data_IF_658718693567
#
_entry.id   IF_658718693567
#
_cell.length_a   1.000
_cell.length_b   1.000
_cell.length_c   1.000
_cell.angle_alpha   90.00
_cell.angle_beta   90.00
_cell.angle_gamma   90.00
#
_symmetry.space_group_name_H-M   'P 1'
#
loop_
_entity.id
_entity.type
_entity.pdbx_description
1 polymer ?
#
# COMPACT_ATOMS: atom_id res chain seq x y z
N UNK A 1 40.31 20.95 80.99
CA UNK A 1 39.88 20.38 79.74
C UNK A 1 38.45 20.62 79.90
N UNK A 2 37.93 21.57 78.98
CA UNK A 2 36.65 21.54 78.32
C UNK A 2 36.77 22.64 77.32
N UNK A 3 35.76 22.41 76.21
CA UNK A 3 35.66 23.05 74.89
C UNK A 3 36.29 22.53 74.00
N UNK A 4 35.77 21.35 73.09
CA UNK A 4 36.45 21.15 72.02
C UNK A 4 34.45 20.42 71.29
N UNK A 5 33.50 20.10 71.72
CA UNK A 5 33.15 18.80 71.24
C UNK A 5 31.25 20.30 71.07
N UNK A 6 30.56 20.95 70.68
CA UNK A 6 29.66 21.48 71.18
C UNK A 6 29.72 22.18 69.70
N UNK A 7 30.32 22.59 68.14
CA UNK A 7 29.74 23.42 67.46
C UNK A 7 29.76 22.24 65.72
N UNK A 8 29.78 21.34 66.26
CA UNK A 8 30.01 19.90 64.99
C UNK A 8 28.84 19.27 65.00
N UNK A 9 28.15 19.06 66.46
CA UNK A 9 27.32 17.87 66.44
C UNK A 9 25.20 18.56 66.30
N UNK A 10 25.48 19.88 66.10
CA UNK A 10 23.61 20.38 66.09
C UNK A 10 23.17 20.53 64.94
N UNK A 11 23.92 20.39 63.33
CA UNK A 11 24.15 20.82 62.40
C UNK A 11 23.60 19.47 61.07
N UNK A 12 24.00 18.39 61.65
CA UNK A 12 23.69 17.39 61.30
C UNK A 12 22.17 16.98 61.09
N UNK A 13 21.52 16.74 62.32
CA UNK A 13 20.08 16.33 62.53
C UNK A 13 19.21 17.83 61.87
N UNK A 14 19.50 18.52 62.04
CA UNK A 14 18.75 19.87 61.04
C UNK A 14 18.78 19.50 59.57
N UNK A 15 20.37 18.98 58.99
CA UNK A 15 20.40 18.86 58.11
C UNK A 15 19.66 17.89 56.70
N UNK A 16 19.73 16.80 57.91
CA UNK A 16 19.06 15.23 57.52
C UNK A 16 17.52 15.84 57.71
N UNK A 17 16.71 16.36 58.35
CA UNK A 17 15.57 16.45 58.62
C UNK A 17 15.00 17.75 57.45
N UNK A 18 15.28 18.48 57.38
CA UNK A 18 15.20 19.70 56.39
C UNK A 18 15.32 19.07 54.84
N UNK A 19 16.52 17.87 54.68
CA UNK A 19 16.64 17.18 53.14
C UNK A 19 15.36 16.14 53.46
N UNK A 20 14.67 15.71 54.42
CA UNK A 20 13.86 14.82 55.29
C UNK A 20 12.80 15.94 54.23
N UNK A 21 12.18 16.82 54.42
CA UNK A 21 10.95 17.85 54.27
C UNK A 21 10.84 17.56 53.00
N UNK A 22 12.21 18.13 52.36
CA UNK A 22 12.50 18.50 50.76
C UNK A 22 12.27 17.05 50.16
N UNK A 23 12.26 16.29 50.47
CA UNK A 23 11.87 14.89 49.56
C UNK A 23 10.72 14.55 49.82
N UNK A 24 10.02 14.34 50.89
CA UNK A 24 8.34 14.64 51.14
C UNK A 24 8.00 15.35 50.44
N UNK A 25 8.52 16.71 50.59
CA UNK A 25 7.44 17.86 49.96
C UNK A 25 7.72 18.06 48.48
N UNK A 26 8.70 16.76 47.50
CA UNK A 26 8.31 16.38 46.59
C UNK A 26 7.71 15.25 45.94
N UNK A 27 7.60 14.36 46.80
CA UNK A 27 6.41 13.04 46.99
C UNK A 27 5.36 13.32 46.84
N UNK A 28 5.00 14.30 47.81
CA UNK A 28 3.63 15.45 47.91
C UNK A 28 3.19 15.63 46.83
N UNK A 29 4.06 16.57 46.18
CA UNK A 29 3.61 17.28 45.01
C UNK A 29 3.70 16.25 43.88
N UNK A 30 4.21 15.22 43.57
CA UNK A 30 4.38 14.10 42.39
C UNK A 30 2.73 13.61 42.53
N UNK A 31 2.75 12.90 43.93
CA UNK A 31 1.17 12.33 44.43
C UNK A 31 0.21 13.18 43.88
N UNK A 32 -0.12 14.28 44.12
CA UNK A 32 -0.88 15.44 44.31
C UNK A 32 -1.10 15.71 42.33
N UNK A 33 -0.09 15.92 41.34
CA UNK A 33 -0.29 15.39 40.15
C UNK A 33 -0.81 13.80 39.78
N UNK A 34 -0.31 13.14 40.29
CA UNK A 34 -0.66 11.83 39.76
C UNK A 34 -2.61 12.12 40.26
N UNK A 35 -2.86 11.87 41.28
CA UNK A 35 -4.29 12.16 41.26
C UNK A 35 -5.45 13.46 40.80
N UNK A 36 -4.64 14.58 39.87
CA UNK A 36 -4.90 15.35 39.36
C UNK A 36 -5.49 14.86 38.07
N UNK A 37 -4.02 14.33 37.26
CA UNK A 37 -4.00 14.12 36.14
C UNK A 37 -4.43 12.73 35.63
N UNK A 38 -4.74 11.42 36.82
CA UNK A 38 -4.74 10.28 36.53
C UNK A 38 -3.66 9.42 36.18
N UNK A 39 -2.12 9.96 36.05
CA UNK A 39 -0.89 9.05 35.17
C UNK A 39 -0.45 9.28 36.00
N UNK A 40 0.55 8.54 36.27
CA UNK A 40 1.79 7.79 37.06
C UNK A 40 2.67 9.15 37.02
N UNK A 41 3.13 8.93 35.88
CA UNK A 41 4.31 9.90 35.47
C UNK A 41 4.37 10.20 33.67
N UNK A 42 4.12 11.54 33.21
CA UNK A 42 4.10 11.78 31.74
C UNK A 42 5.65 11.75 31.36
N UNK A 43 7.33 11.09 32.27
CA UNK A 43 8.24 10.62 31.74
C UNK A 43 8.41 9.48 32.50
N UNK A 44 9.06 8.88 31.36
CA UNK A 44 9.46 7.52 31.76
C UNK A 44 10.27 6.92 32.67
N UNK A 45 10.80 8.43 33.37
CA UNK A 45 11.70 8.37 34.49
C UNK A 45 11.04 8.39 35.80
N UNK A 46 9.59 8.97 35.50
CA UNK A 46 9.10 8.52 36.65
C UNK A 46 7.76 7.04 36.68
N UNK A 47 7.85 6.75 35.87
CA UNK A 47 7.39 5.11 35.60
C UNK A 47 7.83 4.01 36.52
N UNK A 48 8.87 4.01 37.13
CA UNK A 48 9.03 2.95 37.96
C UNK A 48 9.48 1.94 37.44
N UNK A 49 8.90 0.99 38.31
CA UNK A 49 9.25 -0.99 37.28
C UNK A 49 8.01 -0.67 36.04
N UNK A 50 7.34 0.51 35.81
CA UNK A 50 6.71 -0.08 34.60
C UNK A 50 7.39 0.60 33.21
N UNK A 51 8.29 1.44 33.93
CA UNK A 51 9.33 1.87 32.50
C UNK A 51 9.66 0.53 31.38
N UNK A 52 9.92 -0.16 31.67
CA UNK A 52 10.35 -1.29 30.87
C UNK A 52 9.18 -1.74 30.04
N UNK A 53 8.37 -2.09 30.58
CA UNK A 53 6.98 -2.23 29.57
C UNK A 53 6.51 -1.23 28.68
N UNK A 54 6.40 -0.39 29.32
CA UNK A 54 6.70 1.11 28.24
C UNK A 54 7.20 1.45 26.95
N UNK A 55 8.76 1.39 27.70
CA UNK A 55 9.66 1.23 26.65
C UNK A 55 9.70 0.19 25.41
N UNK A 56 9.32 -0.76 25.54
CA UNK A 56 9.25 -2.29 25.16
C UNK A 56 8.21 -2.24 23.58
N UNK A 57 6.67 -1.54 24.00
CA UNK A 57 5.87 -1.31 23.46
C UNK A 57 6.24 -0.32 22.31
N UNK A 58 6.72 0.72 22.52
CA UNK A 58 6.82 1.65 21.41
C UNK A 58 7.15 1.58 20.53
N UNK A 59 8.15 0.55 19.82
CA UNK A 59 8.82 -0.05 19.07
C UNK A 59 7.27 -0.85 18.04
N UNK A 60 7.10 -1.61 18.86
CA UNK A 60 5.80 -2.73 18.47
C UNK A 60 4.46 -1.65 18.07
N UNK A 61 4.21 -0.18 18.92
CA UNK A 61 3.39 0.37 18.28
C UNK A 61 3.64 1.24 16.73
N UNK A 62 5.23 1.66 16.52
CA UNK A 62 6.11 2.28 15.54
C UNK A 62 5.68 1.22 14.49
N UNK A 63 5.87 0.19 14.27
CA UNK A 63 6.05 -0.57 13.52
C UNK A 63 4.67 -1.09 13.15
N UNK A 64 3.55 -1.28 13.80
CA UNK A 64 2.33 -1.43 13.50
C UNK A 64 1.46 -0.02 12.88
N UNK A 65 1.74 0.82 13.39
CA UNK A 65 1.81 2.10 12.40
C UNK A 65 2.29 2.44 10.63
N UNK A 66 4.08 1.71 10.36
CA UNK A 66 4.56 1.48 9.50
C UNK A 66 3.47 0.66 8.37
N UNK A 67 3.28 -0.51 9.06
CA UNK A 67 2.67 -1.72 8.17
C UNK A 67 1.02 -0.96 7.76
N UNK A 68 0.39 -0.43 8.93
CA UNK A 68 -0.69 0.37 8.67
C UNK A 68 -0.67 1.16 7.39
N UNK A 69 0.07 2.25 7.21
CA UNK A 69 0.56 3.02 6.18
C UNK A 69 0.75 2.24 4.92
N UNK A 70 1.81 0.92 4.86
CA UNK A 70 1.81 0.14 3.75
C UNK A 70 0.24 -0.38 3.43
N UNK A 71 -0.27 -0.63 4.19
CA UNK A 71 -1.40 -1.24 4.02
C UNK A 71 -2.60 0.01 3.46
N UNK A 72 -2.52 1.23 3.63
CA UNK A 72 -2.50 2.35 2.98
C UNK A 72 -2.88 2.45 1.40
N UNK A 73 -1.10 2.98 1.51
CA UNK A 73 -0.72 2.95 0.15
C UNK A 73 -0.58 1.73 -1.09
N UNK A 74 -1.09 0.31 -0.59
CA UNK A 74 -1.04 -0.68 -1.26
C UNK A 74 -2.75 -0.80 -1.53
N UNK A 75 -3.81 -0.51 -0.48
CA UNK A 75 -4.77 -0.17 -1.48
C UNK A 75 -5.46 1.00 -2.25
N UNK A 76 -4.57 2.34 -2.30
CA UNK A 76 -4.77 3.25 -2.84
C UNK A 76 -4.30 2.66 -4.20
N UNK A 77 -3.06 1.92 -4.44
CA UNK A 77 -2.69 1.70 -5.53
C UNK A 77 -3.47 0.54 -6.06
N UNK A 78 -4.01 -0.28 -5.72
CA UNK A 78 -5.07 -2.04 -5.87
C UNK A 78 -6.55 -0.89 -6.70
N UNK A 79 -6.76 0.29 -6.07
CA UNK A 79 -8.19 0.99 -6.78
C UNK A 79 -7.64 1.71 -7.42
N UNK A 80 -6.88 2.74 -7.83
CA UNK A 80 -6.34 2.95 -9.53
C UNK A 80 -6.25 1.66 -10.33
N UNK A 81 -5.71 0.47 -9.89
CA UNK A 81 -5.40 -0.22 -10.89
C UNK A 81 -6.90 -1.39 -11.03
N UNK A 82 -7.76 -1.18 -10.50
CA UNK A 82 -9.21 -2.24 -10.22
C UNK A 82 -9.91 -0.77 -11.14
N UNK A 83 -9.85 0.52 -10.81
CA UNK A 83 -10.76 1.57 -12.12
C UNK A 83 -10.29 1.44 -13.00
N UNK A 84 -8.86 1.13 -13.41
CA UNK A 84 -7.94 0.99 -15.20
C UNK A 84 -8.26 -0.24 -15.46
N UNK A 85 -8.21 -1.11 -14.91
CA UNK A 85 -8.86 -2.18 -14.92
C UNK A 85 -10.36 -2.80 -16.46
N UNK A 86 -11.04 -1.76 -14.58
CA UNK A 86 -12.74 -1.88 -15.45
C UNK A 86 -13.17 -1.28 -16.48
N UNK A 87 -12.06 -0.18 -16.64
CA UNK A 87 -12.07 0.38 -18.48
C UNK A 87 -11.36 -0.11 -19.30
N UNK A 88 -10.51 -1.31 -19.03
CA UNK A 88 -10.00 -2.33 -20.09
C UNK A 88 -11.09 -3.38 -20.50
N UNK A 89 -11.31 -3.35 -19.38
CA UNK A 89 -12.78 -4.96 -19.53
C UNK A 89 -13.63 -4.20 -20.19
N UNK A 90 -14.36 -3.06 -20.01
CA UNK A 90 -15.51 -2.70 -20.80
C UNK A 90 -14.78 -2.62 -22.26
N UNK A 91 -14.25 -1.85 -22.38
CA UNK A 91 -13.41 -1.73 -24.00
C UNK A 91 -13.33 -2.88 -24.78
N UNK A 92 -12.65 -3.93 -23.81
CA UNK A 92 -13.00 -5.53 -24.46
C UNK A 92 -14.37 -6.19 -24.36
N UNK A 93 -15.29 -5.82 -23.93
CA UNK A 93 -16.45 -6.38 -23.78
C UNK A 93 -16.72 -5.45 -25.37
N UNK A 94 -16.76 -4.23 -25.58
CA UNK A 94 -17.29 -3.55 -26.61
C UNK A 94 -16.79 -3.55 -27.71
N UNK A 95 -15.60 -4.01 -27.46
CA UNK A 95 -15.14 -4.27 -28.87
C UNK A 95 -15.43 -5.84 -29.11
N UNK A 96 -15.30 -6.85 -28.49
CA UNK A 96 -16.33 -7.80 -28.90
C UNK A 96 -17.70 -7.76 -29.28
N UNK A 97 -18.51 -6.99 -28.94
CA UNK A 97 -19.89 -6.37 -30.09
C UNK A 97 -19.22 -5.43 -31.20
N UNK A 98 -18.19 -5.20 -31.13
CA UNK A 98 -18.03 -4.74 -32.77
C UNK A 98 -17.23 -5.57 -33.67
N UNK A 99 -16.35 -6.88 -32.91
CA UNK A 99 -16.28 -7.96 -33.85
C UNK A 99 -17.52 -8.83 -34.62
N UNK A 100 -18.71 -8.83 -33.26
CA UNK A 100 -19.38 -9.41 -33.70
C UNK A 100 -20.31 -9.43 -34.93
N UNK A 101 -20.61 -7.92 -34.77
CA UNK A 101 -20.70 -6.42 -36.07
C UNK A 101 -20.39 -6.86 -37.68
N UNK A 102 -19.04 -6.71 -37.56
CA UNK A 102 -18.22 -7.32 -38.36
C UNK A 102 -18.15 -8.38 -39.01
N UNK A 103 -18.49 -9.60 -37.87
CA UNK A 103 -19.02 -10.80 -38.54
C UNK A 103 -20.10 -11.17 -39.31
N UNK A 104 -21.12 -10.03 -38.87
CA UNK A 104 -22.73 -10.56 -39.28
C UNK A 104 -22.77 -9.25 -40.96
N UNK A 105 -21.72 -8.38 -40.54
CA UNK A 105 -22.01 -7.17 -41.73
C UNK A 105 -20.32 -7.20 -41.72
N UNK A 106 -20.07 -7.02 -43.24
CA UNK A 106 -19.00 -6.82 -43.59
C UNK A 106 -18.84 -5.52 -44.18
N UNK A 107 -19.66 -5.06 -44.52
CA UNK A 107 -19.87 -3.64 -45.53
C UNK A 107 -18.13 -2.15 -45.24
N UNK A 108 -18.14 -1.90 -46.30
CA UNK A 108 -16.84 -0.94 -46.39
C UNK A 108 -16.75 0.23 -45.00
N UNK A 109 -18.54 0.73 -45.05
CA UNK A 109 -18.57 1.54 -43.93
C UNK A 109 -18.84 0.75 -42.26
N UNK A 110 -19.08 -0.31 -42.29
CA UNK A 110 -18.64 -0.84 -41.13
C UNK A 110 -17.35 -1.15 -40.55
N UNK A 111 -16.95 -1.59 -41.47
CA UNK A 111 -15.67 -1.68 -41.29
C UNK A 111 -14.35 -0.84 -41.11
N UNK A 112 -14.69 0.88 -42.19
CA UNK A 112 -14.03 2.14 -41.53
C UNK A 112 -14.36 2.56 -40.20
N UNK A 113 -15.68 2.10 -39.75
CA UNK A 113 -16.15 2.87 -38.55
C UNK A 113 -15.31 1.68 -37.71
N UNK A 114 -15.22 0.51 -37.56
CA UNK A 114 -14.61 -0.93 -36.73
C UNK A 114 -13.21 0.03 -36.38
N UNK A 115 -12.35 0.19 -37.90
CA UNK A 115 -10.98 0.54 -37.93
C UNK A 115 -11.15 1.84 -36.96
N UNK A 116 -11.43 2.92 -36.82
CA UNK A 116 -11.59 4.01 -36.22
C UNK A 116 -11.72 3.94 -34.75
N UNK A 117 -12.58 3.46 -34.41
CA UNK A 117 -12.87 2.68 -33.28
C UNK A 117 -11.75 2.24 -32.66
N UNK A 118 -10.88 1.24 -33.02
CA UNK A 118 -9.72 0.38 -32.80
C UNK A 118 -8.99 1.45 -32.36
N UNK A 119 -8.95 2.43 -33.35
CA UNK A 119 -7.40 3.40 -33.18
C UNK A 119 -7.51 3.42 -31.81
N UNK A 120 -9.00 4.59 -32.08
CA UNK A 120 -9.19 5.30 -30.44
C UNK A 120 -9.02 4.19 -29.17
N UNK A 121 -9.80 3.00 -29.24
CA UNK A 121 -8.90 2.16 -28.52
C UNK A 121 -7.78 1.96 -27.87
N UNK A 122 -6.95 1.76 -28.94
CA UNK A 122 -5.80 1.52 -28.99
C UNK A 122 -4.77 2.69 -28.06
N UNK A 123 -4.92 4.11 -28.41
CA UNK A 123 -4.90 5.42 -28.03
C UNK A 123 -5.49 5.63 -26.66
N UNK A 124 -6.49 5.03 -26.15
CA UNK A 124 -6.85 5.10 -24.25
C UNK A 124 -6.57 3.91 -23.83
N UNK A 125 -6.18 3.09 -24.18
CA UNK A 125 -5.02 1.69 -23.67
C UNK A 125 -4.22 2.16 -23.45
N UNK A 126 -3.44 2.44 -24.05
CA UNK A 126 -2.05 3.35 -24.01
C UNK A 126 -1.84 4.14 -22.61
N UNK A 127 -3.22 4.85 -22.62
CA UNK A 127 -3.48 6.01 -21.82
C UNK A 127 -3.60 5.33 -20.21
N UNK A 128 -4.33 4.22 -20.49
CA UNK A 128 -5.25 3.55 -19.25
C UNK A 128 -3.61 2.66 -18.27
N UNK A 129 -3.15 2.09 -19.37
CA UNK A 129 -1.67 1.45 -19.05
C UNK A 129 -0.80 2.71 -18.23
N UNK A 130 -0.48 3.63 -18.52
CA UNK A 130 -0.11 4.45 -17.91
C UNK A 130 -0.88 5.10 -17.28
N UNK A 131 -1.33 4.50 -16.15
CA UNK A 131 -2.32 5.16 -15.28
C UNK A 131 -1.24 5.42 -13.58
N UNK A 132 -1.20 6.54 -13.11
CA UNK A 132 -0.47 7.03 -11.90
C UNK A 132 -1.40 6.92 -10.77
N UNK A 133 -0.80 6.47 -9.68
CA UNK A 133 -1.38 6.80 -8.28
C UNK A 133 -0.38 7.92 -7.78
N UNK A 134 -0.24 9.01 -7.34
CA UNK A 134 0.77 9.95 -7.13
C UNK A 134 1.93 9.89 -8.25
N UNK A 135 3.48 9.97 -7.63
CA UNK A 135 4.40 9.48 -8.68
C UNK A 135 4.68 8.04 -9.77
N UNK A 136 3.86 7.50 -9.05
CA UNK A 136 4.37 5.78 -9.64
C UNK A 136 2.82 5.87 -10.62
N UNK A 137 3.38 4.35 -11.41
CA UNK A 137 2.76 3.65 -12.56
C UNK A 137 1.75 2.58 -11.55
N UNK A 138 0.85 2.61 -11.90
CA UNK A 138 0.15 1.61 -10.92
C UNK A 138 0.87 0.11 -11.63
N UNK A 139 0.64 0.13 -13.35
CA UNK A 139 1.01 -1.09 -14.14
C UNK A 139 2.62 -1.56 -14.42
N UNK A 140 3.16 -0.64 -14.02
CA UNK A 140 4.86 -0.99 -13.79
C UNK A 140 5.26 -2.41 -13.04
N UNK A 141 4.62 -2.17 -12.31
CA UNK A 141 5.02 -3.65 -11.02
C UNK A 141 6.24 -2.70 -10.45
N UNK A 142 7.50 -3.26 -9.97
CA UNK A 142 8.29 -2.68 -9.63
C UNK A 142 9.11 -1.58 -9.90
N UNK A 143 9.10 -1.68 -11.28
CA UNK A 143 9.82 -0.14 -11.85
C UNK A 143 8.73 0.75 -11.75
N UNK A 144 8.17 1.02 -10.42
CA UNK A 144 7.08 2.21 -10.95
C UNK A 144 7.32 3.14 -11.11
N UNK A 145 8.63 3.63 -11.03
CA UNK A 145 8.75 5.44 -11.86
C UNK A 145 8.61 5.35 -13.35
N UNK A 146 9.09 4.21 -14.24
CA UNK A 146 8.79 3.64 -15.27
C UNK A 146 7.62 4.01 -16.21
N UNK A 147 7.26 4.19 -17.21
CA UNK A 147 5.65 4.64 -17.81
C UNK A 147 5.79 3.22 -18.62
N UNK A 148 4.70 2.09 -18.31
CA UNK A 148 4.63 0.88 -18.61
C UNK A 148 4.53 1.26 -20.45
N UNK A 149 3.95 1.62 -20.90
CA UNK A 149 4.00 1.95 -22.71
C UNK A 149 4.92 2.78 -22.37
N UNK A 150 6.23 3.00 -22.95
CA UNK A 150 7.07 3.79 -23.62
C UNK A 150 6.88 4.63 -24.74
N UNK A 151 7.77 5.38 -25.06
CA UNK A 151 7.38 6.39 -25.61
C UNK A 151 6.37 7.09 -26.40
N UNK A 152 5.71 6.67 -27.92
CA UNK A 152 4.52 7.03 -27.60
C UNK A 152 3.19 6.45 -26.83
N UNK A 153 2.27 6.81 -26.57
CA UNK A 153 1.53 5.93 -25.62
C UNK A 153 0.32 6.08 -26.87
N UNK A 154 -0.03 6.62 -27.82
CA UNK A 154 -1.04 6.21 -29.20
C UNK A 154 -0.47 4.89 -29.38
N UNK A 155 -1.12 3.67 -29.38
CA UNK A 155 -0.38 2.23 -29.32
C UNK A 155 -0.89 1.94 -30.80
N UNK A 156 -1.68 2.90 -31.79
CA UNK A 156 -1.89 2.92 -33.08
C UNK A 156 -1.14 3.11 -33.97
N UNK A 157 0.16 3.92 -33.12
CA UNK A 157 1.74 4.54 -33.98
C UNK A 157 2.52 3.53 -33.64
N UNK A 158 2.65 2.67 -33.14
CA UNK A 158 3.52 2.26 -32.27
C UNK A 158 4.54 0.92 -33.66
N UNK A 159 5.80 0.99 -33.35
CA UNK A 159 6.19 0.09 -34.43
C UNK A 159 5.54 -1.69 -33.99
N UNK A 160 5.23 -1.96 -33.33
CA UNK A 160 4.16 -3.25 -33.26
C UNK A 160 2.92 -3.34 -34.14
N UNK A 161 2.80 -1.89 -34.06
CA UNK A 161 1.34 -2.10 -34.83
C UNK A 161 1.54 -1.60 -36.42
N UNK A 162 2.82 -1.00 -36.79
CA UNK A 162 3.21 -1.12 -37.90
C UNK A 162 3.50 -2.22 -38.49
N UNK A 163 4.11 -3.37 -37.86
CA UNK A 163 4.64 -4.60 -38.30
C UNK A 163 2.99 -5.45 -38.31
N UNK A 164 2.45 -5.38 -37.87
CA UNK A 164 0.99 -5.81 -37.52
C UNK A 164 0.78 -5.54 -38.74
N UNK A 165 0.34 -4.70 -38.90
CA UNK A 165 -0.46 -3.97 -40.67
C UNK A 165 -0.08 -4.56 -41.53
N UNK A 166 1.51 -4.59 -41.64
CA UNK A 166 2.23 -5.18 -42.70
C UNK A 166 1.69 -6.60 -43.11
N UNK A 167 1.81 -7.00 -42.14
CA UNK A 167 1.25 -8.66 -41.95
C UNK A 167 0.18 -9.22 -42.34
N UNK A 168 -1.01 -8.00 -42.05
CA UNK A 168 -2.42 -7.85 -42.08
C UNK A 168 -2.61 -7.47 -43.74
N UNK A 169 -2.24 -6.43 -44.34
CA UNK A 169 -1.89 -6.33 -45.61
C UNK A 169 -1.06 -7.52 -46.42
N UNK A 170 -0.21 -8.37 -46.45
CA UNK A 170 0.26 -9.11 -47.34
C UNK A 170 -0.16 -9.93 -46.85
N UNK A 171 -0.91 -10.67 -46.27
CA UNK A 171 -1.52 -12.25 -46.09
C UNK A 171 -2.90 -12.01 -45.74
N UNK A 172 -3.81 -10.89 -45.26
CA UNK A 172 -5.30 -10.71 -44.99
C UNK A 172 -6.05 -11.06 -45.65
N UNK A 173 -6.01 -11.34 -46.83
CA UNK A 173 -6.29 -11.54 -48.18
C UNK A 173 -6.30 -13.36 -49.00
N UNK A 174 -5.07 -13.77 -48.09
CA UNK A 174 -4.90 -15.09 -48.86
C UNK A 174 -4.65 -16.09 -48.00
N UNK A 175 -4.41 -15.70 -46.38
CA UNK A 175 -4.59 -16.71 -45.67
C UNK A 175 -4.55 -16.10 -43.97
N UNK A 176 -5.95 -15.83 -43.66
CA UNK A 176 -6.27 -15.42 -42.45
C UNK A 176 -6.05 -16.21 -41.36
N UNK A 177 -5.73 -17.69 -40.94
CA UNK A 177 -5.17 -18.24 -40.31
C UNK A 177 -3.51 -17.57 -39.98
N UNK A 178 -3.01 -17.70 -40.71
CA UNK A 178 -1.29 -17.55 -40.96
C UNK A 178 -1.67 -15.54 -40.26
N UNK A 179 -2.23 -14.86 -40.56
CA UNK A 179 -2.23 -13.44 -40.09
C UNK A 179 -2.59 -13.75 -38.29
N UNK A 180 -3.64 -14.40 -37.76
CA UNK A 180 -3.78 -14.75 -36.44
C UNK A 180 -2.65 -15.17 -35.62
N UNK A 181 -2.24 -16.36 -36.25
CA UNK A 181 -0.68 -16.75 -35.89
C UNK A 181 0.61 -16.00 -35.75
N UNK A 182 0.67 -15.21 -36.72
CA UNK A 182 1.93 -14.41 -36.98
C UNK A 182 2.29 -13.48 -35.77
N UNK A 183 0.63 -12.29 -35.83
CA UNK A 183 0.34 -11.10 -35.06
C UNK A 183 0.56 -11.79 -33.47
N UNK A 184 0.13 -12.80 -33.17
CA UNK A 184 0.36 -13.21 -32.04
C UNK A 184 1.63 -13.69 -31.49
N UNK A 185 2.56 -13.92 -32.62
CA UNK A 185 3.88 -14.15 -32.04
C UNK A 185 4.41 -13.03 -31.78
N UNK A 186 4.16 -11.77 -32.59
CA UNK A 186 4.58 -10.56 -32.82
C UNK A 186 3.90 -9.53 -31.59
N UNK A 187 2.86 -9.95 -30.86
CA UNK A 187 2.48 -9.63 -29.69
C UNK A 187 3.44 -10.50 -28.47
N UNK A 188 3.49 -11.29 -28.83
CA UNK A 188 3.99 -12.74 -27.42
C UNK A 188 5.42 -12.37 -27.03
N UNK A 189 6.04 -11.65 -28.15
CA UNK A 189 7.68 -11.39 -28.17
C UNK A 189 8.07 -9.72 -28.74
N UNK A 190 7.42 -9.20 -27.71
CA UNK A 190 7.38 -7.28 -27.79
C UNK A 190 9.40 -7.08 -27.65
N UNK A 191 9.77 -6.02 -28.06
CA UNK A 191 10.80 -5.68 -27.48
C UNK A 191 11.22 -4.64 -26.29
N UNK A 192 11.98 -4.16 -25.83
CA UNK A 192 12.16 -3.02 -24.81
C UNK A 192 12.29 -1.91 -25.83
N UNK A 193 11.25 -1.76 -24.96
CA UNK A 193 10.47 0.42 -25.47
C UNK A 193 9.65 -0.09 -26.73
N UNK A 194 9.18 -0.91 -27.55
CA UNK A 194 8.28 -1.40 -28.23
C UNK A 194 7.74 -2.40 -28.24
N UNK A 195 6.16 -1.86 -27.61
CA UNK A 195 5.65 -0.85 -27.57
C UNK A 195 5.58 -0.73 -25.69
N UNK A 196 5.98 -1.44 -24.97
CA UNK A 196 6.19 -1.63 -23.70
C UNK A 196 7.66 -1.38 -23.19
N UNK A 197 7.72 -1.01 -21.81
CA UNK A 197 9.17 -0.42 -21.44
C UNK A 197 9.75 -1.77 -21.03
N UNK A 198 11.22 -1.74 -20.86
CA UNK A 198 12.31 -2.63 -20.85
C UNK A 198 11.95 -3.48 -19.86
N UNK A 199 11.37 -3.48 -18.16
CA UNK A 199 10.98 -4.39 -17.78
C UNK A 199 9.76 -5.32 -17.87
N UNK A 200 9.06 -4.71 -19.08
CA UNK A 200 7.96 -5.35 -19.49
C UNK A 200 8.04 -5.89 -20.37
N UNK A 201 8.93 -5.75 -21.25
CA UNK A 201 9.39 -6.66 -22.59
C UNK A 201 9.70 -7.97 -21.67
N UNK A 202 9.14 -8.60 -21.29
CA UNK A 202 9.70 -10.24 -20.83
C UNK A 202 7.96 -11.13 -20.98
N UNK A 203 8.74 -11.90 -20.70
CA UNK A 203 6.94 -13.28 -21.08
C UNK A 203 6.05 -12.89 -19.72
N UNK A 204 5.12 -13.37 -20.29
CA UNK A 204 3.95 -12.80 -19.00
C UNK A 204 3.96 -13.13 -17.94
N UNK A 205 5.11 -14.41 -17.72
CA UNK A 205 5.28 -15.07 -16.23
C UNK A 205 6.06 -14.65 -15.45
N UNK A 206 7.12 -14.16 -16.12
CA UNK A 206 8.01 -13.10 -15.48
C UNK A 206 7.59 -11.54 -15.66
N UNK A 207 6.83 -11.02 -15.97
CA UNK A 207 6.40 -9.83 -15.62
C UNK A 207 5.45 -9.79 -14.70
N UNK A 208 4.54 -11.08 -14.48
CA UNK A 208 3.75 -11.10 -13.44
C UNK A 208 4.85 -11.02 -12.03
N UNK A 209 5.83 -11.93 -11.94
CA UNK A 209 6.57 -11.82 -10.98
C UNK A 209 7.24 -10.43 -10.58
N UNK A 210 6.92 -9.51 -11.64
CA UNK A 210 7.31 -7.90 -11.39
C UNK A 210 6.68 -7.23 -10.80
N UNK A 211 5.23 -7.72 -10.00
CA UNK A 211 4.46 -7.09 -9.28
C UNK A 211 4.92 -6.26 -7.98
N UNK A 212 4.45 -5.49 -7.25
CA UNK A 212 5.10 -4.41 -6.14
C UNK A 212 4.58 -5.46 -4.93
N UNK A 213 5.33 -5.40 -3.89
CA UNK A 213 5.60 -6.31 -2.86
C UNK A 213 5.45 -5.13 -1.61
N UNK A 214 4.56 -4.80 -0.50
CA UNK A 214 4.19 -4.39 0.68
C UNK A 214 4.45 -5.59 2.07
N UNK A 215 5.35 -4.79 2.94
CA UNK A 215 5.43 -5.59 4.27
C UNK A 215 3.99 -4.99 4.75
N UNK A 216 3.31 -5.91 5.41
CA UNK A 216 2.46 -5.44 6.01
C UNK A 216 2.02 -6.52 7.42
N UNK A 217 3.13 -6.42 8.00
CA UNK A 217 2.77 -7.68 9.38
C UNK A 217 4.21 -8.14 9.64
N UNK A 218 4.39 -9.03 10.45
CA UNK A 218 5.78 -9.43 11.22
C UNK A 218 6.15 -10.71 10.00
N UNK A 219 6.92 -10.52 9.11
CA UNK A 219 7.36 -11.58 8.25
C UNK A 219 6.17 -11.93 7.23
N UNK A 220 4.94 -10.68 7.29
CA UNK A 220 4.16 -11.05 5.94
C UNK A 220 4.52 -10.11 4.98
N UNK A 221 4.23 -10.49 3.89
CA UNK A 221 4.30 -9.78 2.95
C UNK A 221 3.31 -9.72 1.48
N UNK A 222 2.85 -9.33 1.01
CA UNK A 222 1.62 -8.90 -0.34
C UNK A 222 2.08 -8.66 -1.28
N UNK A 223 2.33 -9.37 -2.56
CA UNK A 223 2.12 -8.59 -3.82
C UNK A 223 0.77 -7.99 -4.59
N UNK A 224 0.93 -6.60 -4.87
CA UNK A 224 -0.35 -5.56 -4.96
C UNK A 224 -0.05 -5.41 -6.41
N UNK A 225 -1.14 -5.24 -7.21
CA UNK A 225 -1.41 -4.73 -8.40
C UNK A 225 -1.36 -5.87 -9.38
N UNK A 226 -1.04 -5.27 -11.01
CA UNK A 226 -1.03 -5.96 -12.00
C UNK A 226 0.13 -5.44 -12.54
N UNK A 227 1.10 -6.08 -13.53
CA UNK A 227 2.19 -5.34 -14.30
C UNK A 227 1.34 -5.36 -15.80
N UNK A 228 1.55 -4.29 -16.86
CA UNK A 228 0.60 -4.60 -17.85
C UNK A 228 0.83 -5.55 -18.86
N UNK A 229 2.13 -6.44 -19.03
CA UNK A 229 2.36 -7.21 -19.44
C UNK A 229 2.35 -9.00 -18.93
N UNK A 230 1.34 -8.96 -17.46
CA UNK A 230 1.89 -9.52 -16.95
C UNK A 230 0.39 -10.90 -17.51
N UNK A 231 0.74 -12.13 -17.30
CA UNK A 231 -0.22 -13.33 -18.16
C UNK A 231 0.34 -14.49 -17.32
N UNK A 232 -0.09 -15.71 -18.36
CA UNK A 232 0.26 -16.53 -17.77
C UNK A 232 1.34 -17.49 -18.84
N UNK A 233 1.42 -19.24 -19.19
CA UNK A 233 1.74 -19.56 -20.59
C UNK A 233 1.19 -18.96 -21.49
N UNK A 234 1.79 -18.88 -22.72
CA UNK A 234 1.11 -18.25 -24.11
C UNK A 234 0.26 -20.03 -24.45
N UNK A 235 -0.58 -19.42 -25.03
CA UNK A 235 -1.30 -20.99 -25.67
C UNK A 235 -1.38 -20.57 -27.57
N UNK A 236 -2.37 -21.32 -28.23
CA UNK A 236 -2.61 -21.28 -29.88
C UNK A 236 -3.04 -20.37 -30.25
N UNK A 237 -3.91 -19.50 -29.02
CA UNK A 237 -4.80 -18.18 -29.35
C UNK A 237 -4.63 -16.96 -28.75
N UNK A 238 -3.82 -17.37 -27.66
CA UNK A 238 -3.23 -16.13 -26.48
C UNK A 238 -2.01 -16.07 -26.16
N UNK A 239 -1.24 -15.07 -26.26
CA UNK A 239 -0.13 -14.77 -25.83
C UNK A 239 0.42 -14.76 -24.57
N UNK A 240 -0.91 -15.03 -23.74
CA UNK A 240 -1.03 -15.66 -22.04
C UNK A 240 -1.25 -14.31 -21.52
N UNK A 241 -0.96 -13.07 -22.19
CA UNK A 241 -1.31 -11.87 -21.40
C UNK A 241 -2.84 -11.21 -22.16
N UNK A 242 -3.41 -10.89 -21.38
CA UNK A 242 -4.71 -10.29 -22.05
C UNK A 242 -4.62 -8.61 -22.17
N UNK A 243 -3.64 -8.18 -21.73
CA UNK A 243 -3.61 -6.45 -22.39
C UNK A 243 -2.62 -6.70 -23.98
N UNK A 244 -1.84 -7.31 -23.37
CA UNK A 244 -0.90 -7.78 -25.03
C UNK A 244 -2.29 -8.86 -26.24
N UNK A 245 -2.95 -9.46 -26.13
CA UNK A 245 -3.85 -9.81 -26.88
C UNK A 245 -4.72 -9.42 -27.36
N UNK A 246 -5.50 -8.36 -26.34
CA UNK A 246 -6.80 -6.77 -26.20
C UNK A 246 -6.02 -6.24 -27.76
N UNK A 247 -4.70 -5.78 -27.23
CA UNK A 247 -3.59 -4.73 -28.11
C UNK A 247 -3.71 -5.29 -29.32
N UNK A 248 -2.86 -6.51 -29.28
CA UNK A 248 -2.89 -6.83 -30.96
C UNK A 248 -4.37 -7.04 -31.81
N UNK A 249 -5.48 -7.64 -30.88
CA UNK A 249 -6.68 -7.65 -31.47
C UNK A 249 -7.18 -6.58 -32.22
N UNK A 250 -7.19 -5.42 -31.41
CA UNK A 250 -7.65 -3.75 -32.20
C UNK A 250 -6.37 -3.27 -32.83
N UNK A 251 -4.86 -3.77 -32.97
CA UNK A 251 -3.96 -3.23 -33.71
C UNK A 251 -4.53 -4.19 -35.68
N UNK A 252 -4.98 -5.45 -35.17
CA UNK A 252 -5.61 -6.40 -36.40
C UNK A 252 -6.62 -5.47 -37.21
N UNK A 253 -7.53 -5.38 -36.15
CA UNK A 253 -9.53 -4.53 -36.64
C UNK A 253 -8.69 -3.02 -37.44
N UNK A 254 -7.68 -2.15 -36.78
CA UNK A 254 -7.20 -0.89 -37.46
C UNK A 254 -6.56 -1.37 -38.79
N UNK A 255 -6.37 -2.41 -38.81
CA UNK A 255 -5.27 -2.57 -40.28
C UNK A 255 -6.20 -3.52 -41.27
N UNK A 256 -7.21 -3.56 -41.00
CA UNK A 256 -8.50 -4.09 -41.77
C UNK A 256 -8.73 -3.50 -43.17
N UNK A 257 -8.62 -2.33 -43.51
CA UNK A 257 -8.59 -1.63 -44.13
C UNK A 257 -8.20 -1.86 -46.10
N UNK A 258 -7.14 -2.41 -45.90
CA UNK A 258 -6.94 -3.57 -47.62
C UNK A 258 -7.50 -5.13 -47.30
N UNK A 259 -7.61 -5.71 -46.48
CA UNK A 259 -8.67 -6.85 -46.82
C UNK A 259 -9.83 -6.54 -47.12
N UNK A 260 -10.01 -7.76 -47.92
CA UNK A 260 -11.55 -7.69 -49.03
C UNK A 260 -12.45 -8.54 -47.87
N UNK A 261 -13.34 -8.14 -47.82
CA UNK A 261 -14.95 -8.13 -46.81
C UNK A 261 -15.34 -9.46 -47.65
N UNK A 262 -16.03 -9.93 -47.04
CA UNK A 262 -16.92 -11.41 -47.41
C UNK A 262 -16.37 -12.70 -48.27
N UNK A 263 -14.91 -12.34 -47.22
CA UNK A 263 -14.09 -13.45 -47.79
C UNK A 263 -13.87 -14.38 -46.87
N UNK A 264 -13.80 -15.80 -47.17
CA UNK A 264 -13.54 -17.09 -46.21
C UNK A 264 -12.26 -16.57 -45.16
N UNK A 265 -11.41 -16.13 -45.70
CA UNK A 265 -10.35 -15.53 -45.29
C UNK A 265 -10.37 -14.16 -44.04
N UNK A 266 -11.59 -13.42 -44.62
CA UNK A 266 -12.08 -12.80 -43.54
C UNK A 266 -12.71 -12.74 -42.63
N UNK A 267 -13.58 -14.07 -42.70
CA UNK A 267 -14.36 -14.44 -42.00
C UNK A 267 -13.79 -15.25 -40.89
N UNK A 268 -12.84 -16.11 -41.48
CA UNK A 268 -11.91 -16.59 -40.53
C UNK A 268 -10.88 -15.99 -39.34
N UNK A 269 -10.29 -14.43 -40.11
CA UNK A 269 -10.11 -13.43 -39.32
C UNK A 269 -10.71 -13.10 -38.05
N UNK A 270 -12.13 -12.56 -38.26
CA UNK A 270 -12.76 -11.89 -37.60
C UNK A 270 -13.30 -13.19 -36.38
N UNK A 271 -13.37 -14.52 -36.76
CA UNK A 271 -13.70 -15.52 -36.08
C UNK A 271 -12.33 -15.90 -35.11
N UNK A 272 -11.35 -15.91 -35.44
CA UNK A 272 -10.60 -15.57 -34.49
C UNK A 272 -10.05 -15.01 -33.95
N UNK A 273 -10.48 -13.40 -33.97
CA UNK A 273 -10.26 -12.18 -33.18
C UNK A 273 -11.05 -12.59 -32.50
N UNK A 274 -12.31 -13.17 -32.13
CA UNK A 274 -13.93 -13.11 -31.38
C UNK A 274 -13.48 -14.34 -30.37
N UNK A 275 -12.62 -15.17 -31.03
CA UNK A 275 -12.16 -16.02 -29.69
C UNK A 275 -11.15 -15.87 -29.45
N UNK A 276 -10.02 -14.84 -29.53
CA UNK A 276 -8.98 -14.59 -28.77
C UNK A 276 -9.23 -13.47 -28.04
N UNK A 277 -10.53 -12.29 -28.24
CA UNK A 277 -10.84 -11.93 -27.38
C UNK A 277 -11.58 -12.26 -26.23
N UNK A 278 -12.53 -13.18 -26.58
CA UNK A 278 -12.90 -14.00 -25.61
C UNK A 278 -12.09 -14.44 -24.18
N UNK A 279 -11.00 -14.94 -24.43
CA UNK A 279 -9.81 -15.02 -23.91
C UNK A 279 -9.27 -14.00 -22.90
N UNK A 280 -9.46 -12.92 -23.90
CA UNK A 280 -9.00 -11.36 -22.86
C UNK A 280 -10.00 -11.28 -22.20
N UNK A 281 -11.78 -11.14 -22.56
CA UNK A 281 -12.41 -10.97 -21.34
C UNK A 281 -12.20 -11.78 -20.12
N UNK A 282 -12.59 -12.60 -20.31
CA UNK A 282 -11.75 -14.02 -18.85
C UNK A 282 -10.74 -13.60 -18.59
N UNK A 283 -9.44 -13.43 -18.92
CA UNK A 283 -8.39 -12.85 -18.73
C UNK A 283 -8.44 -11.42 -17.75
N UNK A 284 -8.90 -10.55 -18.20
CA UNK A 284 -8.87 -9.03 -17.78
C UNK A 284 -10.35 -9.71 -16.76
N UNK A 285 -11.13 -10.34 -16.35
CA UNK A 285 -11.99 -10.67 -15.43
C UNK A 285 -11.19 -11.59 -13.96
N UNK A 286 -10.22 -12.69 -14.44
CA UNK A 286 -9.30 -13.28 -13.30
C UNK A 286 -8.22 -11.73 -12.81
N UNK A 287 -8.15 -11.14 -13.45
CA UNK A 287 -6.87 -10.18 -13.20
C UNK A 287 -7.64 -9.17 -12.13
N UNK A 288 -9.08 -8.77 -12.79
CA UNK A 288 -9.79 -7.76 -11.58
C UNK A 288 -10.12 -8.29 -10.21
N UNK A 289 -10.55 -9.64 -10.18
CA UNK A 289 -10.78 -10.55 -9.35
C UNK A 289 -9.70 -11.04 -8.37
N UNK A 290 -8.43 -10.67 -8.75
CA UNK A 290 -7.06 -11.31 -8.18
C UNK A 290 -6.78 -9.97 -7.45
N UNK A 291 -7.14 -8.58 -8.01
CA UNK A 291 -7.19 -7.42 -7.40
C UNK A 291 -8.25 -7.24 -6.26
N UNK A 292 -8.95 -7.61 -6.38
CA UNK A 292 -10.28 -7.43 -5.60
C UNK A 292 -10.29 -8.41 -4.30
N UNK A 293 -9.71 -10.17 -4.58
CA UNK A 293 -9.30 -10.66 -3.18
C UNK A 293 -8.40 -10.04 -2.85
N UNK A 294 -7.29 -9.42 -3.38
CA UNK A 294 -6.25 -8.61 -2.37
C UNK A 294 -6.77 -7.80 -1.71
N UNK A 295 -7.39 -7.09 -1.98
CA UNK A 295 -8.26 -5.56 -1.20
C UNK A 295 -8.55 -6.34 -0.35
N UNK A 296 -9.70 -6.96 -0.33
CA UNK A 296 -10.34 -8.09 1.03
C UNK A 296 -9.29 -8.25 1.71
N UNK A 297 -8.16 -9.15 1.33
CA UNK A 297 -7.13 -9.05 2.45
C UNK A 297 -6.48 -8.31 3.09
N UNK A 298 -6.47 -7.31 2.27
CA UNK A 298 -5.77 -5.95 2.80
C UNK A 298 -6.64 -5.23 3.88
N UNK A 299 -7.82 -5.18 3.41
CA UNK A 299 -9.09 -4.71 4.15
C UNK A 299 -8.98 -5.39 5.78
N UNK A 300 -9.11 -6.84 5.57
CA UNK A 300 -8.52 -7.62 6.85
C UNK A 300 -7.43 -7.06 7.59
N UNK A 301 -6.49 -7.16 7.20
CA UNK A 301 -5.84 -6.44 7.69
C UNK A 301 -5.42 -5.30 8.61
N UNK A 302 -6.20 -4.53 7.76
CA UNK A 302 -5.95 -2.71 8.54
C UNK A 302 -6.85 -2.90 9.54
N UNK A 303 -8.06 -3.73 9.30
CA UNK A 303 -8.79 -3.94 10.72
C UNK A 303 -8.02 -5.00 11.82
N UNK A 304 -7.27 -5.64 11.70
CA UNK A 304 -6.74 -6.43 12.60
C UNK A 304 -5.26 -5.26 13.22
N UNK A 305 -4.67 -4.77 12.54
CA UNK A 305 -3.50 -3.34 12.65
C UNK A 305 -4.48 -2.71 13.97
N UNK A 306 -5.29 -2.24 12.80
CA UNK A 306 -6.00 -0.94 14.21
C UNK A 306 -6.51 -1.33 15.26
N UNK A 307 -6.89 -2.61 15.39
CA UNK A 307 -7.04 -3.27 16.59
C UNK A 307 -6.21 -3.56 17.32
N UNK A 308 -4.97 -3.91 16.72
CA UNK A 308 -3.42 -4.19 17.34
C UNK A 308 -3.38 -2.81 18.06
N UNK A 309 -3.34 -1.92 17.25
CA UNK A 309 -2.75 -0.33 17.86
C UNK A 309 -3.54 -0.18 18.87
N UNK A 310 -4.56 0.26 18.94
CA UNK A 310 -5.59 0.10 20.02
C UNK A 310 -5.22 -0.60 21.23
N UNK A 311 -4.94 -2.23 21.23
CA UNK A 311 -4.54 -2.81 22.20
C UNK A 311 -3.27 -2.08 22.86
N UNK A 312 -2.01 -2.01 21.90
CA UNK A 312 -0.65 -1.33 22.24
C UNK A 312 -0.92 -0.28 22.89
N UNK A 313 -1.71 0.81 22.84
CA UNK A 313 -2.10 2.20 22.97
C UNK A 313 -2.85 1.97 24.51
N UNK A 314 -3.71 0.86 24.49
CA UNK A 314 -4.23 1.05 25.76
C UNK A 314 -3.61 0.27 26.84
N UNK A 315 -2.58 -0.87 26.45
CA UNK A 315 -1.64 -1.34 27.40
C UNK A 315 -0.47 -0.26 27.95
N UNK A 316 -0.02 0.40 26.99
CA UNK A 316 0.78 1.18 27.03
C UNK A 316 0.14 2.92 28.17
N UNK A 317 -0.87 2.97 28.18
CA UNK A 317 -2.19 3.75 29.05
C UNK A 317 -1.86 3.33 30.12
N UNK A 318 -2.35 2.09 30.23
CA UNK A 318 -2.05 1.25 31.92
C UNK A 318 -0.86 1.10 32.19
N UNK A 319 -0.18 1.18 31.22
CA UNK A 319 1.48 1.30 32.09
C UNK A 319 2.01 2.42 32.63
N UNK A 320 0.96 3.46 32.08
CA UNK A 320 1.20 4.88 32.73
C UNK A 320 0.53 5.75 33.30
N UNK A 321 -0.88 4.92 34.00
CA UNK A 321 -1.89 4.90 34.90
C UNK A 321 -1.76 5.12 36.06
N UNK A 322 -1.79 5.99 37.14
CA UNK A 322 -2.06 5.82 37.89
C UNK A 322 -3.24 5.26 38.98
N UNK A 323 -2.92 4.10 39.95
CA UNK A 323 -4.00 3.81 41.05
C UNK A 323 -4.33 5.44 42.09
N UNK A 324 -5.55 5.57 41.50
CA UNK A 324 -5.97 6.88 42.67
C UNK A 324 -6.14 6.66 43.96
N UNK A 325 -6.53 5.45 44.06
CA UNK A 325 -6.94 4.75 45.44
C UNK A 325 -5.66 4.45 46.31
N UNK A 326 -4.85 4.10 45.60
CA UNK A 326 -3.30 3.92 46.50
C UNK A 326 -2.78 5.24 46.42
N UNK A 327 -2.73 6.12 45.60
CA UNK A 327 -2.09 7.46 45.22
C UNK A 327 -2.59 8.17 46.33
N UNK A 328 -3.91 7.96 46.58
CA UNK A 328 -5.08 9.02 47.92
C UNK A 328 -4.12 8.77 49.01
N UNK A 329 -3.99 7.43 48.92
CA UNK A 329 -3.76 6.70 50.74
C UNK A 329 -2.63 7.34 50.87
N UNK A 330 -1.45 7.15 50.04
CA UNK A 330 -0.13 7.40 49.88
C UNK A 330 -0.49 9.02 50.11
N UNK A 331 -0.55 9.68 49.12
CA UNK A 331 -0.77 11.23 49.39
C UNK A 331 -1.49 11.78 51.21
N UNK A 332 -2.15 11.06 51.52
CA UNK A 332 -2.70 11.55 53.02
C UNK A 332 -1.65 10.64 53.92
N UNK A 333 -0.67 10.17 54.05
CA UNK A 333 -0.07 9.57 54.35
C UNK A 333 1.40 10.65 54.67
N UNK A 334 1.68 10.86 53.20
CA UNK A 334 2.67 11.86 52.79
C UNK A 334 2.13 13.07 53.62
N UNK A 335 1.61 13.71 53.30
CA UNK A 335 0.61 14.72 54.86
C UNK A 335 1.11 14.64 55.51
N UNK A 336 0.69 13.36 56.38
CA UNK A 336 0.91 13.16 57.54
C UNK A 336 2.22 13.29 58.25
N UNK A 337 3.14 12.69 57.53
CA UNK A 337 4.61 12.62 57.93
C UNK A 337 5.23 14.04 57.91
N UNK A 338 4.64 14.87 56.31
CA UNK A 338 5.31 16.03 56.49
C UNK A 338 5.01 16.77 58.06
N UNK A 339 3.30 17.12 58.29
CA UNK A 339 2.91 17.52 59.40
C UNK A 339 3.99 17.54 60.21
N UNK A 340 3.82 16.00 60.76
CA UNK A 340 4.78 15.50 61.93
C UNK A 340 6.54 16.23 61.71
N UNK A 341 6.88 16.27 60.74
CA UNK A 341 8.29 16.74 60.09
C UNK A 341 8.57 18.04 60.73
N UNK A 342 7.67 18.89 60.13
CA UNK A 342 7.21 20.15 60.67
C UNK A 342 6.87 20.58 61.95
N UNK A 343 6.25 19.74 62.62
CA UNK A 343 6.29 20.00 64.05
C UNK A 343 7.56 19.43 64.71
N UNK A 344 8.27 18.57 64.26
CA UNK A 344 9.57 18.17 65.00
C UNK A 344 10.19 19.46 64.73
N UNK A 345 10.78 19.79 63.93
CA UNK A 345 11.39 20.92 63.16
C UNK A 345 10.88 22.36 64.18
N UNK A 346 9.79 22.53 64.17
CA UNK A 346 9.72 23.93 65.42
C UNK A 346 9.74 23.42 66.32
N UNK A 347 9.22 21.91 67.06
CA UNK A 347 9.78 21.65 68.68
C UNK A 347 11.13 22.26 68.42
N UNK A 348 11.95 21.13 67.85
CA UNK A 348 13.70 21.74 68.14
C UNK A 348 13.77 23.12 67.76
N UNK A 349 13.35 23.90 67.72
CA UNK A 349 13.69 25.51 67.04
C UNK A 349 13.02 26.32 68.17
N UNK A 350 12.24 26.00 69.16
CA UNK A 350 11.55 26.52 70.17
C UNK A 350 12.34 25.75 71.16
N UNK A 351 13.49 24.50 71.40
CA UNK A 351 14.65 24.13 71.87
C UNK A 351 15.29 24.99 71.89
N UNK A 352 15.46 26.09 71.90
CA UNK A 352 17.07 27.27 71.54
C UNK A 352 17.83 26.71 73.43
N UNK A 353 18.57 27.30 73.30
CA UNK A 353 19.82 27.63 74.50
C UNK A 353 18.99 28.37 75.57
N UNK A 354 18.03 29.28 75.39
CA UNK A 354 17.42 30.25 76.17
C UNK A 354 16.60 29.79 77.01
N UNK A 355 15.90 28.87 76.31
CA UNK A 355 14.63 28.09 77.38
C UNK A 355 15.53 27.32 78.15
N UNK A 356 16.64 26.99 78.66
CA UNK A 356 17.31 26.12 79.39
C UNK A 356 17.91 26.93 80.43
N UNK A 357 18.28 28.35 79.87
CA UNK A 357 19.39 29.09 81.07
C UNK A 357 17.63 30.26 81.47
#
# INVERSE_FOLDING_TARGET
>A
MSGAISQFGNNGPSLILKRAVSDLSEQQNAQQLEVTTGVSSDSYAGLGPSRTRALSLQPALTQTQAWSGNVTLAQNRLEGTQNALSQISTMATDFTKTLLTLSGNASSDVTQAAISEARQNLQNLGALLNTKNGDDYVFAGQASTIAPVSGNTDLSQSHLAASIAETVAQSGNSNGAGVLSQTLQMAGQTTPENPFSASLSTSPNEAAKQSASYAIGQNQAVQVGVTATQGQASSETSTGSPIRDLMRNLMVVASLGKVTTGTQNYDQLVQGLISSNNEVTSGLTTMSSTVGVTQNTLKFQSSMLGQMKSSLIAQLSESKSADLATVSTQLTQTKNQLQASYSIIADMKGMNLASYL
#
